data_IF_849315816914
#
_entry.id   IF_849315816914
#
_cell.length_a   1.000
_cell.length_b   1.000
_cell.length_c   1.000
_cell.angle_alpha   90.00
_cell.angle_beta   90.00
_cell.angle_gamma   90.00
#
_symmetry.space_group_name_H-M   'P 1'
#
loop_
_entity.id
_entity.type
_entity.pdbx_description
1 polymer ?
#
# COMPACT_ATOMS: atom_id res chain seq x y z
N UNK A 1 -15.95 -2.12 21.27
CA UNK A 1 -14.98 -1.17 20.72
C UNK A 1 -16.24 -0.38 19.83
N UNK A 2 -16.33 1.32 20.41
CA UNK A 2 -17.31 2.47 19.81
C UNK A 2 -16.86 2.86 18.54
N UNK A 3 -16.98 2.74 17.36
CA UNK A 3 -16.64 2.77 16.01
C UNK A 3 -17.94 4.05 15.59
N UNK A 4 -17.30 5.45 16.36
CA UNK A 4 -18.05 6.70 16.02
C UNK A 4 -16.97 7.23 15.37
N UNK A 5 -16.11 7.16 14.55
CA UNK A 5 -15.16 7.89 14.04
C UNK A 5 -14.55 7.10 12.76
N UNK A 6 -15.39 6.36 12.14
CA UNK A 6 -14.69 6.11 10.60
C UNK A 6 -15.35 6.62 9.16
N UNK A 7 -14.66 6.99 8.30
CA UNK A 7 -13.78 7.84 8.38
C UNK A 7 -13.51 9.27 8.32
N UNK A 8 -12.35 9.71 9.43
CA UNK A 8 -11.99 11.16 9.48
C UNK A 8 -10.64 11.62 8.77
N UNK A 9 -11.09 11.86 7.11
CA UNK A 9 -10.17 12.37 6.29
C UNK A 9 -9.95 13.81 6.84
N UNK A 10 -9.07 14.17 7.62
CA UNK A 10 -8.73 15.35 7.66
C UNK A 10 -8.21 16.56 6.65
N UNK A 11 -9.45 16.94 6.10
CA UNK A 11 -8.88 18.33 4.81
C UNK A 11 -7.95 18.95 4.48
N UNK A 12 -7.75 19.67 6.20
CA UNK A 12 -6.99 20.93 6.61
C UNK A 12 -5.48 19.35 7.09
N UNK A 13 -5.48 18.39 6.91
CA UNK A 13 -4.35 17.77 7.68
C UNK A 13 -3.04 18.05 6.57
N UNK A 14 -1.97 16.83 6.78
CA UNK A 14 -0.78 16.35 6.23
C UNK A 14 -1.76 15.66 5.52
N UNK A 15 -1.45 16.11 3.98
CA UNK A 15 -1.71 15.52 2.95
C UNK A 15 -0.43 15.09 1.93
N UNK A 16 -0.68 13.90 1.73
CA UNK A 16 0.78 13.00 0.63
C UNK A 16 0.04 12.30 -0.51
N UNK A 17 0.80 12.42 -1.66
CA UNK A 17 0.65 11.32 -3.01
C UNK A 17 1.50 10.06 -3.08
N UNK A 18 0.92 8.97 -2.66
CA UNK A 18 2.33 7.44 -2.69
C UNK A 18 1.85 7.06 -4.63
N UNK A 19 2.38 7.16 -5.24
CA UNK A 19 2.29 6.73 -6.95
C UNK A 19 3.13 5.30 -6.51
N UNK A 20 2.36 4.05 -6.88
CA UNK A 20 2.13 2.81 -6.92
C UNK A 20 1.98 2.30 -8.64
N UNK A 21 2.82 1.52 -9.14
CA UNK A 21 2.96 0.66 -10.70
C UNK A 21 1.51 0.18 -10.51
N UNK A 22 0.67 -0.39 -11.67
CA UNK A 22 0.07 -1.08 -12.02
C UNK A 22 -0.23 -2.22 -11.35
N UNK A 23 0.50 -2.91 -11.51
CA UNK A 23 0.95 -4.51 -11.31
C UNK A 23 0.85 -4.40 -9.64
N UNK A 24 1.67 -3.27 -8.46
CA UNK A 24 1.51 -3.63 -7.14
C UNK A 24 -0.10 -2.82 -6.94
N UNK A 25 -0.43 -2.41 -7.25
CA UNK A 25 -1.83 -1.42 -7.28
C UNK A 25 -3.00 -2.62 -7.44
N UNK A 26 -3.18 -3.32 -8.22
CA UNK A 26 -3.95 -4.22 -8.46
C UNK A 26 -4.11 -5.29 -7.43
N UNK A 27 -2.77 -5.77 -7.10
CA UNK A 27 -2.76 -6.29 -6.52
C UNK A 27 -3.26 -6.25 -4.25
N UNK A 28 -3.07 -4.78 -4.63
CA UNK A 28 -2.90 -4.09 -3.16
C UNK A 28 -4.19 -3.79 -2.78
N UNK A 29 -5.08 -3.45 -3.72
CA UNK A 29 -6.35 -3.00 -3.96
C UNK A 29 -7.19 -3.27 -5.16
N UNK A 30 -7.53 -4.52 -4.98
CA UNK A 30 -8.37 -5.63 -6.09
C UNK A 30 -9.78 -5.19 -6.10
N UNK A 31 -10.37 -4.35 -5.39
CA UNK A 31 -11.65 -3.81 -5.23
C UNK A 31 -11.36 -2.29 -5.55
N UNK A 32 -10.21 -1.83 -6.00
CA UNK A 32 -10.25 -0.31 -6.85
C UNK A 32 -10.42 -0.75 -8.15
N UNK A 33 -9.98 -2.08 -8.30
CA UNK A 33 -9.81 -2.44 -10.17
C UNK A 33 -10.97 -1.32 -11.06
N UNK A 34 -10.73 -0.71 -11.96
CA UNK A 34 -11.69 -0.16 -13.29
C UNK A 34 -11.75 -1.26 -13.79
N UNK A 35 -13.45 -0.84 -14.53
CA UNK A 35 -14.51 -1.97 -14.49
C UNK A 35 -13.93 -2.98 -15.81
N UNK A 36 -12.44 -2.63 -16.25
CA UNK A 36 -12.02 -3.48 -17.69
C UNK A 36 -11.02 -4.51 -17.24
N UNK A 37 -10.18 -4.75 -16.13
CA UNK A 37 -9.74 -5.61 -16.22
C UNK A 37 -10.65 -6.78 -15.23
N UNK A 38 -9.76 -8.44 -15.83
CA UNK A 38 -10.54 -9.82 -15.64
C UNK A 38 -10.42 -10.18 -14.25
N UNK A 39 -11.38 -10.55 -13.53
CA UNK A 39 -11.92 -10.90 -12.33
C UNK A 39 -11.24 -12.31 -12.19
N UNK A 40 -10.89 -13.34 -12.93
CA UNK A 40 -10.05 -14.33 -13.29
C UNK A 40 -8.71 -14.47 -12.17
N UNK A 41 -8.07 -13.12 -12.05
CA UNK A 41 -6.40 -12.82 -11.72
C UNK A 41 -6.71 -12.82 -9.95
N UNK A 42 -8.14 -12.14 -9.35
CA UNK A 42 -8.37 -12.36 -8.11
C UNK A 42 -8.30 -13.61 -7.17
N UNK A 43 -6.88 -13.78 -6.68
CA UNK A 43 -6.99 -15.03 -5.78
C UNK A 43 -7.22 -14.66 -4.69
N UNK A 44 -7.94 -15.70 -3.82
CA UNK A 44 -8.69 -15.45 -2.63
C UNK A 44 -7.53 -15.83 -1.54
N UNK A 45 -6.96 -13.80 -1.25
CA UNK A 45 -5.65 -14.45 -0.41
C UNK A 45 -6.30 -13.52 1.10
N UNK A 46 -6.12 -13.63 2.39
CA UNK A 46 -6.70 -12.97 3.82
C UNK A 46 -5.84 -11.76 3.89
N UNK A 47 -5.18 -10.87 2.64
CA UNK A 47 -4.81 -9.32 2.76
C UNK A 47 -5.63 -8.78 1.96
N UNK A 48 -6.53 -9.48 1.20
CA UNK A 48 -7.28 -8.45 0.29
C UNK A 48 -8.18 -7.65 1.10
N UNK A 49 -8.90 -8.83 2.14
CA UNK A 49 -10.10 -8.39 2.84
C UNK A 49 -9.97 -7.30 3.95
N UNK A 50 -8.65 -7.23 4.38
CA UNK A 50 -7.68 -6.70 5.48
C UNK A 50 -7.94 -5.13 5.22
N UNK A 51 -8.34 -4.07 5.91
CA UNK A 51 -8.29 -3.22 5.84
C UNK A 51 -6.71 -2.50 6.32
N UNK A 52 -6.02 -2.99 6.92
CA UNK A 52 -4.83 -2.81 6.77
C UNK A 52 -4.04 -3.84 5.72
N UNK A 53 -2.73 -2.56 5.54
CA UNK A 53 -1.82 -3.09 3.85
C UNK A 53 -0.85 -2.39 4.54
N UNK A 54 0.57 -3.19 4.13
CA UNK A 54 1.89 -3.05 4.54
C UNK A 54 2.58 -2.92 2.92
N UNK A 55 2.97 -2.26 2.66
CA UNK A 55 3.64 -1.91 1.48
C UNK A 55 5.00 -1.26 1.53
N UNK A 56 6.07 -2.52 0.92
CA UNK A 56 7.67 -1.81 0.48
C UNK A 56 7.86 -0.67 -0.35
N UNK A 57 8.60 0.23 -0.21
CA UNK A 57 8.97 1.91 -0.96
C UNK A 57 9.96 1.96 -0.79
N UNK A 58 10.89 2.28 -2.04
CA UNK A 58 12.10 3.35 -2.17
C UNK A 58 12.27 4.22 -2.51
N UNK A 59 10.90 5.49 -2.60
CA UNK A 59 10.40 6.51 -2.37
C UNK A 59 11.27 7.57 -1.36
N UNK A 60 12.07 8.01 -1.80
CA UNK A 60 12.63 8.67 -0.47
C UNK A 60 11.63 10.19 0.14
N UNK A 61 11.55 9.99 1.30
CA UNK A 61 10.68 10.96 2.19
C UNK A 61 9.48 10.54 2.48
N UNK A 62 9.41 9.14 2.93
CA UNK A 62 8.40 8.53 3.20
C UNK A 62 9.01 8.32 4.95
N UNK A 63 9.82 8.50 5.37
CA UNK A 63 10.53 8.55 6.62
C UNK A 63 9.63 9.73 7.21
N UNK A 64 9.37 11.38 6.31
CA UNK A 64 8.78 11.86 6.80
C UNK A 64 7.01 11.75 7.20
N UNK A 65 7.04 10.47 6.90
CA UNK A 65 4.89 10.49 6.86
C UNK A 65 5.45 10.36 8.90
N UNK A 66 3.76 10.44 9.29
CA UNK A 66 3.70 10.18 10.22
C UNK A 66 2.54 9.57 10.35
N UNK A 67 1.94 9.00 11.70
CA UNK A 67 0.99 8.33 12.00
C UNK A 67 -0.16 9.23 11.84
N UNK A 68 -1.63 8.67 11.30
CA UNK A 68 -2.90 9.99 11.17
C UNK A 68 -2.53 10.73 9.68
N UNK A 69 -1.46 10.85 9.28
CA UNK A 69 -1.07 11.59 8.13
C UNK A 69 -1.80 10.74 7.06
N UNK A 70 -2.58 11.75 5.64
CA UNK A 70 -3.82 11.26 4.90
C UNK A 70 -2.67 11.24 3.81
N UNK A 71 -2.82 9.49 3.15
CA UNK A 71 -2.32 9.08 2.10
C UNK A 71 -3.10 8.73 1.06
N UNK A 72 -3.12 9.35 -0.28
CA UNK A 72 -3.81 9.91 -1.86
C UNK A 72 -3.21 9.01 -2.21
N UNK A 73 -3.59 7.37 -2.75
CA UNK A 73 -3.09 6.57 -3.74
C UNK A 73 -3.50 6.33 -5.09
N UNK A 74 -2.24 6.58 -5.86
CA UNK A 74 -2.35 7.13 -7.23
C UNK A 74 -1.93 6.08 -8.17
N UNK A 75 -2.39 5.63 -9.00
CA UNK A 75 -1.78 4.26 -9.88
C UNK A 75 -1.27 4.92 -11.67
N UNK A 76 0.11 4.89 -11.17
CA UNK A 76 0.72 5.16 -12.61
C UNK A 76 0.38 4.80 -14.07
N UNK A 77 0.79 5.11 -15.06
CA UNK A 77 0.49 4.66 -16.26
C UNK A 77 1.20 2.95 -16.46
N UNK A 78 0.67 2.07 -17.45
CA UNK A 78 1.52 1.14 -17.44
C UNK A 78 2.31 1.27 -18.99
N UNK A 79 2.50 2.23 -19.30
CA UNK A 79 3.58 2.69 -20.07
C UNK A 79 3.33 2.42 -21.73
N UNK A 80 1.93 1.40 -21.76
CA UNK A 80 1.20 1.04 -22.46
C UNK A 80 0.58 1.58 -23.74
N UNK A 81 0.54 3.25 -23.25
CA UNK A 81 -0.15 4.37 -24.46
C UNK A 81 -0.43 5.70 -23.58
N UNK A 82 -1.17 6.72 -23.91
CA UNK A 82 -1.49 7.74 -23.98
C UNK A 82 -2.32 7.98 -22.75
N UNK A 83 -1.51 8.24 -21.44
CA UNK A 83 -1.53 8.48 -20.18
C UNK A 83 -3.25 8.98 -19.62
N UNK A 84 -3.68 9.75 -20.47
CA UNK A 84 -4.98 10.60 -20.52
C UNK A 84 -6.42 9.68 -19.89
N UNK A 85 -6.53 8.08 -19.87
CA UNK A 85 -7.04 7.36 -19.20
C UNK A 85 -7.10 6.09 -18.06
N UNK A 86 -5.32 6.29 -18.10
CA UNK A 86 -4.77 4.90 -17.27
C UNK A 86 -4.44 5.12 -15.80
N UNK A 87 -4.03 6.55 -15.41
CA UNK A 87 -3.75 6.95 -14.55
C UNK A 87 -4.62 7.74 -13.42
N UNK A 88 -4.89 6.93 -12.12
CA UNK A 88 -5.99 7.40 -11.19
C UNK A 88 -5.95 7.59 -10.22
N UNK A 89 -6.07 8.49 -9.33
CA UNK A 89 -5.99 8.55 -7.70
C UNK A 89 -7.53 7.25 -7.43
N UNK A 90 -7.00 6.21 -6.82
CA UNK A 90 -7.80 5.01 -6.44
C UNK A 90 -8.17 4.55 -5.10
N UNK A 91 -7.43 5.54 -4.13
CA UNK A 91 -7.79 4.98 -2.81
C UNK A 91 -7.28 6.16 -1.82
N UNK A 92 -7.72 7.02 -0.73
CA UNK A 92 -7.75 7.38 0.05
C UNK A 92 -6.98 6.66 1.53
N UNK A 93 -6.06 6.69 2.38
CA UNK A 93 -5.49 5.90 3.29
C UNK A 93 -5.09 6.64 4.33
N UNK A 94 -4.83 6.13 5.65
CA UNK A 94 -4.55 6.97 7.30
C UNK A 94 -3.06 5.86 7.53
N UNK A 95 -2.03 7.15 7.37
CA UNK A 95 -0.52 6.08 7.79
C UNK A 95 -1.21 5.48 9.44
N UNK A 96 -0.35 4.46 9.30
CA UNK A 96 -0.95 3.79 11.00
C UNK A 96 0.72 3.90 11.25
N UNK A 97 2.09 3.45 10.86
CA UNK A 97 3.27 3.83 10.80
C UNK A 97 4.50 3.21 9.51
N UNK A 98 5.20 4.01 9.76
CA UNK A 98 6.66 3.79 8.63
C UNK A 98 7.71 3.32 9.54
N UNK A 99 7.95 2.04 8.86
CA UNK A 99 9.68 1.79 9.48
C UNK A 99 10.79 1.60 8.61
N UNK A 100 11.94 1.38 9.14
CA UNK A 100 12.85 1.06 8.13
C UNK A 100 13.11 -0.46 8.01
N UNK A 101 14.03 -0.36 7.40
CA UNK A 101 14.28 -2.37 7.32
C UNK A 101 15.34 -2.97 8.42
N UNK A 102 16.12 -1.62 8.74
CA UNK A 102 17.19 -1.75 9.18
C UNK A 102 16.20 -1.82 10.88
N UNK A 103 15.11 -1.48 11.07
CA UNK A 103 14.73 -1.78 12.31
C UNK A 103 14.20 -3.28 12.76
N UNK A 104 14.02 -3.96 11.97
CA UNK A 104 13.93 -5.23 11.73
C UNK A 104 15.12 -5.93 12.39
N UNK A 105 14.99 -7.24 14.04
CA UNK A 105 16.48 -7.46 13.65
C UNK A 105 16.90 -8.96 13.10
N UNK A 106 15.38 -9.45 12.55
CA UNK A 106 15.84 -10.84 11.70
C UNK A 106 14.94 -10.86 10.53
N UNK A 107 15.20 -11.73 9.64
CA UNK A 107 13.86 -11.82 8.09
C UNK A 107 13.33 -12.35 8.98
N UNK A 108 12.92 -13.01 10.20
CA UNK A 108 11.63 -13.48 10.71
C UNK A 108 10.58 -12.54 11.36
N UNK A 109 11.47 -11.45 11.72
CA UNK A 109 10.57 -10.27 12.45
C UNK A 109 9.90 -9.39 11.35
N UNK A 110 11.03 -9.15 9.85
CA UNK A 110 10.54 -8.73 9.00
C UNK A 110 9.15 -9.45 8.26
N UNK A 111 9.43 -11.01 8.13
CA UNK A 111 8.57 -11.29 7.46
C UNK A 111 7.37 -11.49 8.30
N UNK A 112 6.86 -11.77 9.50
CA UNK A 112 5.79 -11.61 10.76
C UNK A 112 5.56 -10.48 10.31
N UNK A 113 6.08 -9.05 10.43
CA UNK A 113 5.54 -7.86 10.31
C UNK A 113 4.49 -7.76 8.77
N UNK A 114 5.57 -7.68 7.72
CA UNK A 114 4.58 -7.93 6.40
C UNK A 114 3.66 -9.06 6.10
N UNK A 115 3.89 -10.43 6.12
CA UNK A 115 3.44 -11.06 5.65
C UNK A 115 2.17 -11.25 5.72
N UNK A 116 1.42 -10.81 6.96
CA UNK A 116 -0.33 -10.50 7.00
C UNK A 116 -1.28 -9.82 6.12
N UNK A 117 -0.11 -8.29 5.97
CA UNK A 117 -0.96 -7.25 5.07
C UNK A 117 -0.46 -6.72 3.73
N UNK A 118 0.70 -7.82 3.61
CA UNK A 118 1.57 -7.21 2.44
C UNK A 118 1.01 -8.24 0.90
N UNK A 119 1.11 -7.58 0.15
CA UNK A 119 0.82 -8.20 -1.28
C UNK A 119 1.69 -8.79 -1.63
N UNK A 120 3.19 -8.95 -1.25
CA UNK A 120 4.22 -9.72 -1.75
C UNK A 120 4.42 -10.71 -1.02
N UNK A 121 4.76 -12.10 -2.14
CA UNK A 121 4.56 -13.06 -1.62
C UNK A 121 6.65 -13.71 -0.81
N UNK A 122 6.21 -14.78 -0.44
CA UNK A 122 7.28 -15.08 0.75
C UNK A 122 8.75 -14.64 0.23
N UNK A 123 8.90 -15.44 -1.33
CA UNK A 123 9.99 -14.79 -1.99
C UNK A 123 10.51 -13.96 -2.43
N UNK A 124 9.23 -13.13 -2.64
CA UNK A 124 9.54 -11.38 -2.98
C UNK A 124 10.28 -10.45 -1.77
N UNK A 125 9.16 -11.36 -0.27
CA UNK A 125 9.86 -10.32 0.30
C UNK A 125 11.33 -10.76 0.89
N UNK A 126 11.65 -12.00 0.88
CA UNK A 126 13.19 -12.73 1.32
C UNK A 126 13.93 -11.24 -0.05
N UNK A 127 13.86 -11.43 -1.18
CA UNK A 127 14.60 -10.42 -2.13
C UNK A 127 14.29 -9.16 -1.94
N UNK A 128 13.36 -8.59 -1.41
CA UNK A 128 13.47 -7.10 -0.80
C UNK A 128 14.27 -7.17 0.24
N UNK A 129 14.10 -7.79 1.29
CA UNK A 129 14.95 -7.82 2.75
C UNK A 129 16.12 -8.07 2.40
N UNK A 130 16.63 -9.08 1.43
CA UNK A 130 18.37 -9.07 0.87
C UNK A 130 18.65 -8.15 0.42
N UNK A 131 18.03 -7.42 -0.35
CA UNK A 131 18.36 -6.54 -1.29
C UNK A 131 18.67 -5.33 -0.76
N UNK A 132 17.72 -5.05 -0.24
CA UNK A 132 17.84 -3.83 0.71
C UNK A 132 17.57 -2.27 -0.10
N UNK A 133 17.01 -2.51 -1.55
CA UNK A 133 16.84 -1.67 -2.52
C UNK A 133 15.42 -0.59 -2.21
N UNK A 134 15.06 -1.00 -0.94
CA UNK A 134 13.57 -0.61 -0.71
C UNK A 134 13.32 -0.50 0.81
N UNK A 135 14.19 0.55 1.27
CA UNK A 135 14.28 0.56 2.95
C UNK A 135 13.00 0.80 3.62
N UNK A 136 11.88 1.30 3.32
CA UNK A 136 10.70 1.87 4.30
C UNK A 136 9.47 1.05 4.09
N UNK A 137 9.21 0.50 5.28
CA UNK A 137 8.17 -0.04 4.94
C UNK A 137 7.20 0.55 5.57
N UNK A 138 5.60 1.22 4.64
CA UNK A 138 4.43 1.79 5.12
C UNK A 138 3.55 0.60 5.77
N UNK A 139 2.86 1.07 6.72
CA UNK A 139 1.49 0.32 7.12
C UNK A 139 0.59 1.50 6.79
N UNK A 140 -0.30 1.31 6.49
CA UNK A 140 -1.84 2.45 6.85
C UNK A 140 -2.80 1.39 6.08
N UNK A 141 -4.23 2.29 7.05
CA UNK A 141 -5.38 1.57 6.86
C UNK A 141 -6.10 2.36 5.85
N UNK A 142 -6.94 1.27 5.11
CA UNK A 142 -7.84 1.79 3.47
C UNK A 142 -9.58 2.45 4.22
N UNK A 143 -9.57 3.77 3.97
CA UNK A 143 -10.67 4.12 4.34
C UNK A 143 -12.51 3.77 3.74
N UNK A 144 -12.17 3.13 2.05
CA UNK A 144 -13.07 3.19 1.18
C UNK A 144 -13.47 1.76 0.35
N UNK A 145 -13.81 0.74 1.01
CA UNK A 145 -14.04 -0.34 0.09
C UNK A 145 -15.55 0.09 -0.45
N UNK A 146 -15.36 0.45 -1.93
CA UNK A 146 -16.22 1.34 -2.48
C UNK A 146 -17.98 0.05 -3.06
#
# INVERSE_FOLDING_TARGET
>A
MNFKNYPMVKLNGRNFLLSIYPSWHTRLFPESILNNEDPSTIRDVPYTNSIFKVFLSGIKGLENLKCGDNLLIYRTSDGQGPALYRSVATSVCVVQEVKHISEFSSYLDFKNYCAPHSVFEEYELQMLYKKRNYPSVLKFTYNFPS
#
